data_IF_789872653328
#
_entry.id   IF_789872653328
#
_cell.length_a   1.000
_cell.length_b   1.000
_cell.length_c   1.000
_cell.angle_alpha   90.00
_cell.angle_beta   90.00
_cell.angle_gamma   90.00
#
_symmetry.space_group_name_H-M   'P 1'
#
loop_
_entity.id
_entity.type
_entity.pdbx_description
1 polymer ?
#
# COMPACT_ATOMS: atom_id res chain seq x y z
N UNK A 1 8.09 -32.82 47.07
CA UNK A 1 7.48 -31.29 45.97
C UNK A 1 8.54 -31.06 44.86
N UNK A 2 8.09 -31.54 43.55
CA UNK A 2 8.54 -31.65 42.62
C UNK A 2 7.99 -31.63 41.38
N UNK A 3 8.19 -30.70 40.15
CA UNK A 3 8.10 -30.75 38.96
C UNK A 3 7.88 -29.55 38.70
N UNK A 4 8.82 -28.37 37.96
CA UNK A 4 9.14 -28.75 37.12
C UNK A 4 8.89 -27.09 35.93
N UNK A 5 10.04 -26.24 35.63
CA UNK A 5 9.74 -25.50 34.11
C UNK A 5 8.52 -25.11 33.46
N UNK A 6 8.49 -24.15 33.39
CA UNK A 6 8.94 -23.46 31.70
C UNK A 6 9.10 -21.71 31.88
N UNK A 7 10.18 -21.45 31.28
CA UNK A 7 10.50 -19.95 30.93
C UNK A 7 9.37 -19.79 29.61
N UNK A 8 8.63 -19.06 29.24
CA UNK A 8 7.48 -18.15 28.39
C UNK A 8 8.55 -16.89 27.70
N UNK A 9 9.05 -17.19 26.54
CA UNK A 9 9.83 -16.43 25.94
C UNK A 9 8.46 -15.43 24.97
N UNK A 10 8.04 -14.77 25.20
CA UNK A 10 7.29 -13.76 24.71
C UNK A 10 7.79 -13.21 23.33
N UNK A 11 8.31 -13.78 22.25
CA UNK A 11 8.17 -13.09 20.94
C UNK A 11 7.24 -11.67 21.04
N UNK A 12 8.06 -10.58 21.18
CA UNK A 12 6.59 -9.27 20.45
C UNK A 12 7.12 -8.98 19.40
N UNK A 13 5.70 -10.26 18.55
CA UNK A 13 5.47 -10.12 17.14
C UNK A 13 5.60 -8.93 16.73
N UNK A 14 6.49 -8.15 15.91
CA UNK A 14 5.98 -6.91 15.46
C UNK A 14 4.83 -7.10 14.42
N UNK A 15 3.47 -6.19 15.04
CA UNK A 15 1.97 -6.31 13.68
C UNK A 15 2.85 -5.21 13.01
N UNK A 16 3.23 -5.73 11.50
CA UNK A 16 3.51 -4.59 10.66
C UNK A 16 2.48 -4.13 10.07
N UNK A 17 1.54 -3.17 10.50
CA UNK A 17 0.11 -2.81 9.68
C UNK A 17 0.89 -1.66 8.56
N UNK A 18 0.62 -2.60 7.19
CA UNK A 18 0.89 -1.79 6.24
C UNK A 18 -0.42 -0.81 5.82
N UNK A 19 -0.81 0.78 6.08
CA UNK A 19 -1.41 1.03 5.32
C UNK A 19 -0.82 1.48 3.49
N UNK A 20 -1.69 1.18 2.97
CA UNK A 20 -0.56 1.76 1.45
C UNK A 20 -1.34 2.23 0.46
N UNK A 21 -1.08 3.16 -0.58
CA UNK A 21 -1.20 3.23 -1.48
C UNK A 21 -0.67 2.43 -2.08
N UNK A 22 -0.98 1.95 -3.09
CA UNK A 22 -0.06 0.98 -4.46
C UNK A 22 -0.74 1.46 -5.50
N UNK A 23 0.35 2.16 -6.02
CA UNK A 23 0.01 3.23 -7.23
C UNK A 23 0.85 1.81 -7.87
N UNK A 24 0.27 0.80 -8.09
CA UNK A 24 0.73 -0.30 -9.65
C UNK A 24 -0.15 0.76 -10.70
N UNK A 25 0.44 0.55 -11.42
CA UNK A 25 -0.26 0.96 -12.93
C UNK A 25 -1.03 -0.03 -13.19
N UNK A 26 -2.24 -0.09 -12.65
CA UNK A 26 -3.57 -0.52 -12.62
C UNK A 26 -3.67 0.13 -14.28
N UNK A 27 -3.91 -1.05 -15.02
CA UNK A 27 -4.27 -0.45 -16.58
C UNK A 27 -5.79 0.07 -17.06
N UNK A 28 -6.34 0.51 -15.66
CA UNK A 28 -7.74 1.55 -15.53
C UNK A 28 -6.95 3.16 -15.13
N UNK A 29 -6.30 3.25 -14.37
CA UNK A 29 -5.68 4.51 -14.34
C UNK A 29 -6.64 4.45 -12.44
N UNK A 30 -6.86 3.72 -12.06
CA UNK A 30 -7.41 3.76 -10.86
C UNK A 30 -6.11 3.39 -9.71
N UNK A 31 -6.49 4.07 -8.16
CA UNK A 31 -5.73 3.89 -7.28
C UNK A 31 -6.30 2.88 -6.45
N UNK A 32 -5.24 1.54 -5.79
CA UNK A 32 -4.99 0.70 -4.63
C UNK A 32 -5.05 1.35 -3.69
N UNK A 33 -6.11 0.98 -2.24
CA UNK A 33 -5.96 1.01 -1.30
C UNK A 33 -5.94 -0.19 -0.67
N UNK A 34 -5.61 -0.34 0.40
CA UNK A 34 -5.37 -1.31 1.25
C UNK A 34 -5.12 -1.11 2.98
N UNK A 35 -5.68 -2.36 3.50
CA UNK A 35 -5.64 -2.30 4.60
C UNK A 35 -5.67 -3.82 5.45
N UNK A 36 -4.44 -4.16 6.38
CA UNK A 36 -4.23 -5.21 7.01
C UNK A 36 -3.58 -5.40 8.84
N UNK A 37 -4.86 -5.92 9.20
CA UNK A 37 -4.77 -6.19 10.52
C UNK A 37 -4.23 -7.37 10.73
N UNK A 38 -2.99 -7.59 11.38
CA UNK A 38 -2.81 -9.15 12.54
C UNK A 38 -2.75 -9.96 11.32
N UNK A 39 -2.75 -10.24 9.95
CA UNK A 39 -2.61 -11.17 8.93
C UNK A 39 -1.39 -11.25 8.66
N UNK A 40 -0.46 -12.22 7.93
CA UNK A 40 1.14 -12.41 7.31
C UNK A 40 0.95 -12.18 5.63
N UNK A 41 1.31 -11.90 5.18
CA UNK A 41 1.22 -11.39 3.59
C UNK A 41 0.85 -12.70 2.75
N UNK A 42 0.38 -13.29 3.25
CA UNK A 42 0.12 -14.44 2.40
C UNK A 42 -1.65 -14.20 2.54
N UNK A 43 -2.12 -12.99 3.21
CA UNK A 43 -3.62 -13.01 2.61
C UNK A 43 -3.88 -11.67 1.92
N UNK A 44 -4.65 -11.45 1.07
CA UNK A 44 -4.60 -9.67 0.38
C UNK A 44 -4.84 -8.81 1.29
N UNK A 45 -5.34 -8.94 2.83
CA UNK A 45 -6.25 -7.47 3.44
C UNK A 45 -7.56 -7.24 2.29
N UNK A 46 -7.82 -6.06 2.82
CA UNK A 46 -9.07 -5.41 2.10
C UNK A 46 -8.78 -4.48 1.00
N UNK A 47 -8.15 -4.72 0.03
CA UNK A 47 -7.93 -4.28 -1.52
C UNK A 47 -9.06 -3.85 -2.19
N UNK A 48 -9.24 -2.50 -2.10
CA UNK A 48 -10.40 -1.14 -2.99
C UNK A 48 -9.31 -0.98 -4.48
N UNK A 49 -9.92 -0.66 -5.36
CA UNK A 49 -9.48 0.22 -6.46
C UNK A 49 -11.26 1.16 -6.65
N UNK A 50 -9.48 2.38 -6.70
CA UNK A 50 -10.71 3.21 -6.87
C UNK A 50 -10.54 4.47 -7.88
N UNK A 51 -11.70 4.57 -8.99
CA UNK A 51 -11.81 5.57 -9.95
C UNK A 51 -11.06 7.41 -9.35
N UNK A 52 -9.52 7.74 -9.86
CA UNK A 52 -9.58 9.04 -9.57
C UNK A 52 -9.42 10.26 -10.16
N UNK A 53 -10.86 11.51 -10.44
CA UNK A 53 -11.43 12.09 -11.35
C UNK A 53 -10.11 13.15 -11.45
N UNK A 54 -9.42 13.58 -12.31
CA UNK A 54 -8.45 14.13 -12.20
C UNK A 54 -6.47 13.67 -12.05
N UNK A 55 -6.46 11.98 -12.09
CA UNK A 55 -5.18 11.59 -12.00
C UNK A 55 -5.12 11.57 -12.85
N UNK A 56 -3.16 12.14 -12.76
CA UNK A 56 -2.55 11.97 -14.37
C UNK A 56 -1.40 11.41 -14.07
N UNK A 57 -1.38 10.07 -14.85
CA UNK A 57 -0.18 9.19 -14.06
C UNK A 57 1.42 9.38 -14.69
N UNK A 58 1.26 10.28 -15.09
CA UNK A 58 2.55 11.48 -15.67
C UNK A 58 3.00 12.43 -15.26
N UNK A 59 2.41 13.32 -14.33
CA UNK A 59 2.56 13.89 -13.23
C UNK A 59 2.76 13.54 -12.08
N UNK A 60 2.91 14.72 -11.57
CA UNK A 60 2.86 14.89 -9.90
C UNK A 60 1.44 14.84 -9.18
N UNK A 61 1.20 13.84 -8.44
CA UNK A 61 -0.57 13.61 -7.66
C UNK A 61 0.11 13.83 -6.34
N UNK A 62 -0.75 14.66 -5.25
CA UNK A 62 -0.83 14.55 -3.86
C UNK A 62 -2.16 13.45 -3.49
N UNK A 63 -1.06 12.13 -2.97
CA UNK A 63 -1.58 11.36 -2.32
C UNK A 63 -1.93 11.88 -0.41
N UNK A 64 -2.89 11.54 0.57
CA UNK A 64 -3.15 11.94 1.54
C UNK A 64 -3.62 10.70 2.42
N UNK A 65 -3.37 10.23 3.58
CA UNK A 65 -3.70 9.11 4.16
C UNK A 65 -3.63 9.68 5.60
N UNK A 66 -5.38 10.22 6.30
CA UNK A 66 -5.58 10.30 7.44
C UNK A 66 -6.12 8.91 8.44
N UNK A 67 -5.35 8.63 9.45
CA UNK A 67 -5.46 7.35 10.28
C UNK A 67 -6.25 8.06 11.49
N UNK A 68 -6.80 8.05 11.66
CA UNK A 68 -7.35 8.43 13.26
C UNK A 68 -7.63 7.28 13.98
N UNK A 69 -8.25 6.98 15.28
CA UNK A 69 -8.37 6.32 16.09
C UNK A 69 -9.72 5.16 15.78
N UNK A 70 -10.92 6.11 14.68
CA UNK A 70 -11.91 5.97 14.55
C UNK A 70 -12.25 5.35 12.78
N UNK A 71 -11.14 5.98 11.82
CA UNK A 71 -11.45 5.74 10.53
C UNK A 71 -9.77 5.89 9.96
N UNK A 72 -9.56 5.47 8.53
CA UNK A 72 -8.76 5.57 7.87
C UNK A 72 -9.61 5.83 6.71
N UNK A 73 -8.87 7.36 6.27
CA UNK A 73 -9.10 8.11 5.06
C UNK A 73 -8.16 7.79 3.88
N UNK A 74 -8.08 7.97 2.72
CA UNK A 74 -7.01 8.23 1.33
C UNK A 74 -8.29 9.31 0.73
N UNK A 75 -7.22 10.20 0.23
CA UNK A 75 -7.20 11.38 -0.59
C UNK A 75 -6.10 10.97 -1.39
N UNK A 76 -6.76 11.64 -3.00
CA UNK A 76 -5.91 12.23 -3.93
C UNK A 76 -5.81 13.04 -4.75
N UNK A 77 -5.26 14.13 -4.92
CA UNK A 77 -5.76 15.32 -5.32
C UNK A 77 -6.70 16.36 -4.39
N UNK A 78 -6.84 16.18 -3.06
CA UNK A 78 -7.57 16.45 -2.28
C UNK A 78 -8.92 15.58 -2.14
N UNK A 79 -9.32 14.85 -3.17
CA UNK A 79 -10.37 14.76 -3.39
C UNK A 79 -10.86 13.00 -2.51
N UNK A 80 -11.65 12.45 -1.55
CA UNK A 80 -11.71 11.26 -0.72
C UNK A 80 -12.07 10.48 -1.50
N UNK A 81 -11.37 9.17 -1.95
CA UNK A 81 -11.87 8.14 -2.68
C UNK A 81 -11.53 7.15 -2.33
N UNK A 82 -11.33 6.52 -0.48
CA UNK A 82 -11.81 5.89 0.10
C UNK A 82 -12.15 6.32 1.41
N UNK A 83 -12.82 5.44 2.70
CA UNK A 83 -12.75 5.48 3.83
C UNK A 83 -12.95 3.83 4.47
N UNK A 84 -12.58 3.67 5.81
CA UNK A 84 -12.37 2.01 6.10
C UNK A 84 -12.83 2.60 7.50
N UNK A 85 -13.41 1.87 8.72
CA UNK A 85 -14.36 2.10 9.65
C UNK A 85 -13.85 0.81 10.48
N UNK A 86 -13.91 -0.59 9.99
CA UNK A 86 -13.47 -2.05 10.28
C UNK A 86 -12.41 -2.49 11.02
N UNK A 87 -11.59 -2.56 9.85
CA UNK A 87 -10.36 -2.41 10.24
C UNK A 87 -9.40 -1.44 10.43
N UNK A 88 -8.84 -0.93 11.78
CA UNK A 88 -8.03 0.00 12.50
C UNK A 88 -7.10 -0.34 12.97
N UNK A 89 -5.66 0.24 12.71
CA UNK A 89 -5.07 0.23 13.19
C UNK A 89 -4.90 0.03 14.98
N UNK A 90 -4.42 -0.58 15.50
CA UNK A 90 -3.98 -0.43 17.28
C UNK A 90 -3.16 -0.16 17.67
N UNK A 91 -1.59 -0.15 16.44
CA UNK A 91 -0.77 0.40 17.30
C UNK A 91 0.42 1.46 16.24
N UNK A 92 1.16 2.39 16.68
CA UNK A 92 1.89 3.43 15.81
C UNK A 92 2.35 2.73 14.63
N UNK A 93 2.20 3.22 13.65
CA UNK A 93 2.42 2.74 11.81
C UNK A 93 4.22 3.75 11.78
N UNK A 94 4.28 3.14 10.77
CA UNK A 94 5.55 3.63 10.15
C UNK A 94 5.07 3.38 8.79
N UNK A 95 5.58 4.89 8.31
CA UNK A 95 5.18 5.39 6.61
C UNK A 95 6.46 4.80 5.73
N UNK A 96 6.04 3.97 4.68
CA UNK A 96 7.09 3.22 3.85
C UNK A 96 6.53 3.33 2.42
N UNK A 97 7.67 3.79 1.78
CA UNK A 97 7.27 3.40 -0.04
C UNK A 97 8.18 2.56 -0.61
N UNK A 98 7.72 1.92 -1.04
CA UNK A 98 8.54 1.36 -2.15
C UNK A 98 7.74 0.79 -3.69
N UNK A 99 8.99 0.25 -4.27
CA UNK A 99 8.58 0.17 -6.17
C UNK A 99 8.75 -0.96 -6.62
N UNK A 100 8.01 -1.57 -6.80
CA UNK A 100 8.05 -2.64 -7.55
C UNK A 100 7.19 -3.63 -8.45
N UNK A 101 7.56 -4.48 -9.05
CA UNK A 101 6.47 -4.96 -10.28
C UNK A 101 5.64 -6.55 -9.93
N UNK A 102 3.85 -6.40 -9.61
CA UNK A 102 3.69 -7.41 -9.45
C UNK A 102 3.95 -8.59 -10.11
N UNK A 103 3.35 -10.17 -9.77
CA UNK A 103 3.22 -10.97 -10.48
C UNK A 103 1.85 -10.80 -11.31
N UNK A 104 1.81 -12.43 -11.62
CA UNK A 104 0.33 -12.31 -12.76
C UNK A 104 -0.81 -12.71 -11.51
N UNK A 105 -0.28 -13.26 -10.65
CA UNK A 105 -1.40 -13.51 -9.52
C UNK A 105 -2.07 -12.45 -8.83
N UNK A 106 -1.32 -11.13 -9.13
CA UNK A 106 -2.44 -10.08 -8.57
C UNK A 106 -2.64 -9.33 -9.66
N UNK A 107 -3.47 -9.31 -10.53
CA UNK A 107 -4.38 -8.94 -11.74
C UNK A 107 -4.82 -7.89 -11.77
N UNK A 108 -5.08 -6.97 -10.35
CA UNK A 108 -5.51 -5.88 -10.16
C UNK A 108 -4.27 -4.60 -10.67
N UNK A 109 -3.01 -5.17 -10.50
CA UNK A 109 -1.91 -4.47 -10.48
C UNK A 109 -0.59 -4.62 -11.46
N UNK A 110 -1.09 -5.99 -12.14
CA UNK A 110 -0.25 -6.82 -13.23
C UNK A 110 -0.70 -6.19 -14.31
N UNK A 111 0.37 -5.85 -15.03
CA UNK A 111 0.50 -5.30 -16.70
C UNK A 111 1.69 -6.62 -17.37
N UNK A 112 1.48 -6.95 -17.84
CA UNK A 112 2.41 -7.64 -19.06
C UNK A 112 3.12 -7.08 -19.77
N UNK A 113 2.92 -6.03 -20.04
CA UNK A 113 3.14 -4.64 -20.57
C UNK A 113 4.26 -3.83 -20.15
N UNK A 114 4.22 -3.43 -18.69
CA UNK A 114 5.52 -3.23 -17.60
C UNK A 114 6.58 -3.96 -17.98
N UNK A 115 7.65 -3.53 -18.35
CA UNK A 115 9.19 -4.44 -18.57
C UNK A 115 10.11 -3.21 -18.48
N UNK A 116 11.02 -3.16 -17.83
CA UNK A 116 12.00 -2.22 -18.06
C UNK A 116 12.54 -2.06 -19.25
N UNK A 117 13.03 -1.31 -19.62
CA UNK A 117 13.55 -0.81 -21.13
C UNK A 117 15.19 -0.81 -20.46
N UNK A 118 15.85 -1.36 -21.54
CA UNK A 118 17.20 -2.02 -21.40
C UNK A 118 17.90 -0.54 -21.69
N UNK A 119 17.42 0.02 -22.80
CA UNK A 119 18.10 0.85 -23.29
C UNK A 119 18.31 2.48 -22.31
N UNK A 120 18.96 3.24 -22.46
CA UNK A 120 18.62 4.69 -21.85
C UNK A 120 18.24 5.46 -22.76
N UNK A 121 18.29 5.33 -23.92
CA UNK A 121 17.12 6.07 -25.11
C UNK A 121 15.77 6.04 -24.65
N UNK A 122 15.24 5.40 -24.01
CA UNK A 122 13.95 4.95 -24.11
C UNK A 122 13.41 5.04 -22.72
N UNK A 123 14.32 5.74 -21.57
CA UNK A 123 14.09 6.43 -19.96
C UNK A 123 13.85 7.92 -20.28
N UNK A 124 12.58 8.40 -20.36
CA UNK A 124 12.66 9.93 -19.91
C UNK A 124 13.16 10.09 -17.99
N UNK A 125 14.02 10.87 -18.35
CA UNK A 125 14.78 11.68 -16.73
C UNK A 125 13.65 12.86 -16.45
N UNK A 126 13.31 12.53 -15.51
CA UNK A 126 12.62 13.73 -14.95
C UNK A 126 13.36 14.40 -13.72
N UNK A 127 13.39 15.65 -13.79
CA UNK A 127 13.89 16.37 -12.54
C UNK A 127 13.20 17.44 -11.52
N UNK A 128 12.97 16.64 -10.46
CA UNK A 128 12.88 17.52 -9.92
C UNK A 128 12.63 19.06 -9.58
N UNK A 129 12.39 20.25 -9.90
CA UNK A 129 12.45 21.86 -9.45
C UNK A 129 12.20 21.69 -8.15
N UNK A 130 13.34 22.44 -7.40
CA UNK A 130 12.47 22.80 -6.10
C UNK A 130 12.38 23.78 -5.80
#
# INVERSE_FOLDING_TARGET
MHRRHRSALRIVAAAMLLVGIVCAAAASGDVLTNVFEGAGFAVPGAVAASEVQGLVPTAFNVYTIWCRSDRIQWFVNGDLVRQEFLVLPQAPLRVRLNHWAPDPAFALAYSAALHRTRTRASSTRWIACA
#
